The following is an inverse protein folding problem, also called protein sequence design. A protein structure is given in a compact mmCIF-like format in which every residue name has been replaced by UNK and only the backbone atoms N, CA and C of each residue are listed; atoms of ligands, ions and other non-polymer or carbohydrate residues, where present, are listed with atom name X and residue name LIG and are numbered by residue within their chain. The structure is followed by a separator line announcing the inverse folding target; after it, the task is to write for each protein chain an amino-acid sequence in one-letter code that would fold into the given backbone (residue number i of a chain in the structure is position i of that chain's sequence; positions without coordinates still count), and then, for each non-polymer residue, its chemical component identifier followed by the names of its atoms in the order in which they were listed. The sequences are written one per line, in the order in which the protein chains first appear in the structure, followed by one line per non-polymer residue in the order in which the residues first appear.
data_IF_843395935341
#
_entry.id   IF_843395935341
#
_cell.length_a   1.000
_cell.length_b   1.000
_cell.length_c   1.000
_cell.angle_alpha   90.00
_cell.angle_beta   90.00
_cell.angle_gamma   90.00
#
_symmetry.space_group_name_H-M   'P 1'
#
loop_
_entity.id
_entity.type
_entity.pdbx_description
1 polymer ?
#
# COMPACT_ATOMS: atom_id res chain seq x y z
N UNK A 1 -20.91 -12.76 -4.69
CA UNK A 1 -20.91 -13.33 -6.14
C UNK A 1 -21.61 -12.73 -7.32
N UNK A 2 -23.11 -13.02 -7.18
CA UNK A 2 -24.42 -12.20 -7.66
C UNK A 2 -24.45 -10.83 -7.74
N UNK A 3 -23.47 -9.97 -6.84
CA UNK A 3 -23.51 -8.53 -6.95
C UNK A 3 -22.37 -8.02 -7.90
N UNK A 4 -21.34 -8.89 -8.10
CA UNK A 4 -20.02 -8.87 -8.36
C UNK A 4 -20.27 -9.29 -10.07
N UNK A 5 -21.27 -9.98 -10.16
CA UNK A 5 -21.36 -10.91 -12.08
C UNK A 5 -22.59 -9.73 -12.34
N UNK A 6 -23.24 -9.18 -12.13
CA UNK A 6 -24.23 -8.61 -11.92
C UNK A 6 -23.73 -7.08 -12.87
N UNK A 7 -22.38 -6.33 -11.73
CA UNK A 7 -21.45 -5.28 -12.35
C UNK A 7 -20.94 -6.00 -13.64
N UNK A 8 -20.46 -6.92 -13.68
CA UNK A 8 -19.25 -7.28 -14.41
C UNK A 8 -20.25 -7.50 -15.99
N UNK A 9 -21.50 -8.06 -15.76
CA UNK A 9 -22.35 -7.65 -16.84
C UNK A 9 -22.39 -6.62 -18.00
N UNK A 10 -22.47 -5.37 -16.75
CA UNK A 10 -22.59 -4.05 -16.97
C UNK A 10 -21.38 -3.26 -17.43
N UNK A 11 -20.15 -3.46 -16.94
CA UNK A 11 -18.93 -3.02 -16.98
C UNK A 11 -18.28 -2.92 -18.54
N UNK A 12 -17.98 -1.64 -18.85
CA UNK A 12 -17.55 -1.62 -20.29
C UNK A 12 -15.69 -1.31 -19.84
N UNK A 13 -15.02 -2.57 -20.40
CA UNK A 13 -13.77 -2.54 -20.27
C UNK A 13 -13.29 -3.95 -19.82
N UNK A 14 -11.88 -3.74 -19.77
CA UNK A 14 -11.29 -4.93 -18.37
C UNK A 14 -11.46 -4.95 -17.06
N UNK A 15 -12.35 -5.09 -16.57
CA UNK A 15 -12.67 -5.20 -14.84
C UNK A 15 -11.59 -5.54 -13.95
N UNK A 16 -10.82 -4.91 -13.09
CA UNK A 16 -10.31 -5.17 -11.87
C UNK A 16 -11.14 -5.94 -10.86
N UNK A 17 -11.47 -6.83 -10.53
CA UNK A 17 -12.14 -7.39 -9.22
C UNK A 17 -11.54 -7.96 -8.35
N UNK A 18 -11.82 -6.96 -6.88
CA UNK A 18 -11.04 -6.79 -5.79
C UNK A 18 -12.05 -7.82 -4.63
N UNK A 19 -11.78 -8.98 -4.71
CA UNK A 19 -10.67 -9.52 -4.65
C UNK A 19 -10.78 -11.03 -4.01
N UNK A 20 -9.77 -11.92 -4.70
CA UNK A 20 -9.70 -13.20 -4.38
C UNK A 20 -8.60 -13.80 -3.11
N UNK A 21 -8.75 -14.73 -2.75
CA UNK A 21 -7.64 -15.15 -1.47
C UNK A 21 -7.32 -16.41 -1.62
N UNK A 22 -6.50 -17.27 -0.62
CA UNK A 22 -5.91 -18.49 -0.71
C UNK A 22 -6.90 -19.59 -0.22
N UNK A 23 -8.09 -19.16 0.00
CA UNK A 23 -8.92 -19.75 0.96
C UNK A 23 -10.07 -20.69 -0.45
N UNK A 24 -10.01 -21.94 -0.51
CA UNK A 24 -10.62 -22.62 -1.24
C UNK A 24 -12.04 -22.39 -2.00
N UNK A 25 -12.80 -21.78 -1.12
CA UNK A 25 -14.24 -21.23 -1.44
C UNK A 25 -14.06 -20.02 -2.30
N UNK A 26 -12.93 -19.14 -2.04
CA UNK A 26 -12.85 -17.82 -2.63
C UNK A 26 -12.72 -17.83 -4.08
N UNK A 27 -11.40 -19.14 -3.99
CA UNK A 27 -10.87 -19.39 -5.46
C UNK A 27 -11.94 -19.97 -6.58
N UNK A 28 -12.72 -20.66 -5.65
CA UNK A 28 -13.92 -21.47 -7.00
C UNK A 28 -14.90 -20.59 -6.88
N UNK A 29 -14.80 -19.45 -6.24
CA UNK A 29 -16.28 -18.30 -6.56
C UNK A 29 -15.60 -17.51 -7.30
N UNK A 30 -14.70 -16.68 -7.19
CA UNK A 30 -14.01 -15.46 -7.99
C UNK A 30 -13.42 -15.99 -9.22
N UNK A 31 -12.47 -16.47 -9.23
CA UNK A 31 -12.20 -17.27 -10.37
C UNK A 31 -12.49 -17.34 -11.78
N UNK A 32 -13.94 -18.54 -11.91
CA UNK A 32 -15.35 -18.64 -12.66
C UNK A 32 -15.68 -17.63 -13.61
N UNK A 33 -15.60 -15.90 -12.36
CA UNK A 33 -15.71 -14.92 -13.20
C UNK A 33 -15.01 -14.15 -13.43
N UNK A 34 -13.61 -14.16 -13.27
CA UNK A 34 -12.51 -13.56 -13.66
C UNK A 34 -12.03 -13.93 -14.94
N UNK A 35 -12.64 -15.77 -15.41
CA UNK A 35 -12.17 -16.00 -16.61
C UNK A 35 -13.27 -15.63 -17.86
N UNK A 36 -14.91 -15.33 -17.07
CA UNK A 36 -15.64 -15.29 -17.89
C UNK A 36 -15.80 -14.00 -18.33
N UNK A 37 -15.89 -13.07 -17.83
CA UNK A 37 -15.23 -11.68 -18.05
C UNK A 37 -14.49 -11.02 -18.44
N UNK A 38 -12.99 -11.67 -18.41
CA UNK A 38 -11.94 -11.41 -18.80
C UNK A 38 -11.41 -10.41 -17.77
N UNK A 39 -11.11 -9.96 -16.76
CA UNK A 39 -11.20 -8.98 -15.94
C UNK A 39 -9.61 -9.62 -15.31
N UNK A 40 -9.20 -8.46 -14.57
CA UNK A 40 -8.02 -8.42 -13.64
C UNK A 40 -8.45 -8.92 -12.18
N UNK A 41 -7.83 -9.43 -11.48
CA UNK A 41 -8.06 -9.98 -10.07
C UNK A 41 -7.05 -9.66 -9.54
N UNK A 42 -7.05 -9.66 -8.13
CA UNK A 42 -6.49 -8.64 -6.77
C UNK A 42 -6.39 -10.19 -6.17
N UNK A 43 -5.26 -10.41 -5.76
CA UNK A 43 -5.04 -11.64 -5.07
C UNK A 43 -4.40 -11.11 -3.53
N UNK A 44 -5.55 -11.56 -2.17
CA UNK A 44 -5.14 -11.14 -0.83
C UNK A 44 -4.16 -12.14 -0.44
N UNK A 45 -2.90 -12.45 0.24
CA UNK A 45 -1.93 -12.97 0.46
C UNK A 45 -2.35 -13.87 1.75
N UNK A 46 -4.01 -14.43 2.14
CA UNK A 46 -4.58 -14.91 3.44
C UNK A 46 -5.29 -16.14 2.69
N UNK A 47 -5.33 -16.81 3.42
CA UNK A 47 -5.80 -18.20 3.56
C UNK A 47 -6.91 -18.82 4.97
N UNK A 48 -6.88 -19.88 5.06
CA UNK A 48 -7.74 -20.39 6.14
C UNK A 48 -7.04 -19.75 7.78
N UNK A 49 -6.27 -20.26 7.78
CA UNK A 49 -5.30 -19.49 9.13
C UNK A 49 -5.26 -17.65 9.23
N UNK A 50 -5.97 -17.44 8.10
CA UNK A 50 -5.69 -15.76 8.14
C UNK A 50 -4.74 -15.24 7.65
N UNK A 51 -3.72 -14.02 7.93
CA UNK A 51 -2.58 -13.66 7.23
C UNK A 51 -1.58 -13.64 8.13
N UNK A 52 -0.25 -14.57 7.35
CA UNK A 52 0.77 -14.81 7.77
C UNK A 52 2.05 -13.68 8.12
N UNK A 53 2.33 -14.39 8.95
CA UNK A 53 3.02 -13.10 9.92
C UNK A 53 4.39 -12.56 8.97
N UNK A 54 5.15 -14.14 8.25
CA UNK A 54 6.36 -13.57 7.51
C UNK A 54 5.74 -13.53 5.73
N UNK A 55 7.21 -12.99 5.57
CA UNK A 55 7.27 -12.81 4.26
C UNK A 55 6.99 -14.71 3.53
N UNK A 56 7.49 -15.32 4.02
CA UNK A 56 7.71 -16.43 3.07
C UNK A 56 6.29 -17.28 3.19
N UNK A 57 5.34 -17.09 4.32
CA UNK A 57 3.98 -17.93 4.23
C UNK A 57 3.44 -16.79 3.84
N UNK A 58 3.17 -15.57 3.23
CA UNK A 58 2.47 -14.81 2.26
C UNK A 58 2.74 -15.33 0.85
N UNK A 59 4.05 -15.69 0.49
CA UNK A 59 4.47 -15.93 -1.00
C UNK A 59 3.60 -17.48 -1.07
N UNK A 60 3.70 -18.32 -0.17
CA UNK A 60 3.48 -19.83 -0.29
C UNK A 60 1.81 -19.41 -0.35
N UNK A 61 1.10 -18.58 0.13
CA UNK A 61 -0.18 -18.22 -0.05
C UNK A 61 -0.02 -17.73 -2.05
N UNK A 62 0.85 -17.13 -2.71
CA UNK A 62 0.49 -16.68 -3.75
C UNK A 62 0.55 -17.36 -4.97
N UNK A 63 1.94 -18.60 -4.21
CA UNK A 63 1.99 -19.61 -5.17
C UNK A 63 0.92 -20.43 -5.29
N UNK A 64 -0.32 -20.98 -4.00
CA UNK A 64 -1.15 -21.71 -3.90
C UNK A 64 -2.02 -20.66 -4.94
N UNK A 65 -2.33 -19.86 -4.74
CA UNK A 65 -3.33 -18.57 -6.29
C UNK A 65 -3.04 -18.61 -7.14
N UNK A 66 -1.54 -18.50 -7.49
CA UNK A 66 -1.46 -18.70 -8.92
C UNK A 66 -1.02 -20.30 -9.24
N UNK A 67 -1.16 -21.39 -8.66
CA UNK A 67 -1.32 -22.77 -8.93
C UNK A 67 -2.99 -23.27 -9.26
N UNK A 68 -3.51 -22.42 -8.17
CA UNK A 68 -5.39 -22.24 -8.40
C UNK A 68 -5.38 -21.60 -10.36
N UNK A 69 -5.21 -20.73 -9.86
CA UNK A 69 -5.57 -19.87 -11.70
C UNK A 69 -4.97 -20.26 -12.78
N UNK A 70 -3.97 -21.05 -12.80
CA UNK A 70 -3.85 -21.91 -14.08
C UNK A 70 -4.72 -22.93 -14.39
N UNK A 71 -5.08 -23.88 -13.62
CA UNK A 71 -6.30 -24.60 -13.56
C UNK A 71 -7.95 -24.05 -14.18
N UNK A 72 -7.91 -22.72 -13.85
CA UNK A 72 -8.99 -21.69 -14.74
C UNK A 72 -8.63 -21.28 -15.88
N UNK A 73 -6.97 -21.72 -16.18
CA UNK A 73 -6.78 -20.27 -17.53
C UNK A 73 -6.43 -19.12 -17.21
N UNK A 74 -6.06 -18.56 -16.00
CA UNK A 74 -6.15 -17.39 -15.79
C UNK A 74 -4.52 -17.05 -16.09
N UNK A 75 -4.52 -15.98 -16.91
CA UNK A 75 -2.81 -15.36 -17.00
C UNK A 75 -2.30 -15.03 -15.69
N UNK A 76 -0.77 -15.19 -15.43
CA UNK A 76 -0.30 -14.62 -14.02
C UNK A 76 -0.26 -12.97 -14.76
N UNK A 77 -0.16 -12.56 -15.62
CA UNK A 77 -0.46 -11.07 -16.24
C UNK A 77 -1.73 -10.66 -16.17
N UNK A 78 -2.90 -11.37 -15.51
CA UNK A 78 -4.11 -11.09 -14.73
C UNK A 78 -4.05 -11.61 -13.45
N UNK A 79 -3.48 -11.27 -12.87
CA UNK A 79 -2.97 -11.29 -11.56
C UNK A 79 -2.35 -9.92 -10.37
N UNK A 80 -3.13 -9.77 -9.26
CA UNK A 80 -2.26 -8.62 -8.72
C UNK A 80 -2.07 -9.10 -7.54
N UNK A 81 -1.03 -9.19 -7.04
CA UNK A 81 -1.20 -9.72 -5.03
C UNK A 81 -1.09 -8.40 -4.24
N UNK A 82 -1.89 -8.52 -3.59
CA UNK A 82 -2.08 -7.54 -2.48
C UNK A 82 -1.32 -8.45 -1.31
N UNK A 83 0.03 -8.40 -0.62
CA UNK A 83 1.10 -8.85 0.24
C UNK A 83 0.20 -8.11 1.59
N UNK A 84 -0.71 -7.77 1.67
CA UNK A 84 -1.57 -6.83 2.89
C UNK A 84 -0.55 -6.60 3.91
N UNK A 85 -0.67 -4.65 3.95
CA UNK A 85 0.08 -4.04 4.67
C UNK A 85 -0.44 -3.80 6.00
N UNK A 86 -0.11 -4.48 7.26
CA UNK A 86 -1.04 -3.94 8.55
C UNK A 86 -0.01 -3.12 9.17
N UNK A 87 -0.66 -2.81 10.26
CA UNK A 87 -0.87 -1.29 10.77
C UNK A 87 0.87 -1.85 12.00
N UNK A 88 1.83 -0.90 11.61
CA UNK A 88 3.01 -1.38 12.36
C UNK A 88 2.85 -0.59 14.09
N UNK A 89 1.60 -0.22 14.38
CA UNK A 89 1.47 -0.16 15.64
C UNK A 89 0.85 -1.13 16.71
N UNK A 90 0.18 -2.70 15.76
CA UNK A 90 -0.19 -3.62 16.34
C UNK A 90 1.43 -4.65 16.10
N UNK A 91 2.28 -4.55 15.33
CA UNK A 91 3.11 -4.99 14.98
C UNK A 91 4.34 -4.68 14.41
N UNK A 92 5.90 -4.27 15.36
CA UNK A 92 6.26 -3.85 14.94
C UNK A 92 7.54 -4.31 12.95
N UNK A 93 7.40 -6.07 13.55
CA UNK A 93 8.00 -6.56 12.34
C UNK A 93 6.71 -6.45 10.72
N UNK A 94 5.72 -6.05 11.16
CA UNK A 94 4.44 -6.34 9.72
C UNK A 94 5.24 -5.87 8.46
N UNK A 95 5.60 -4.11 8.40
CA UNK A 95 5.74 -3.54 7.57
C UNK A 95 7.00 -4.19 6.64
N UNK A 96 7.86 -4.58 7.42
CA UNK A 96 9.14 -5.65 6.81
C UNK A 96 8.42 -7.02 5.77
N UNK A 97 7.67 -7.89 6.54
CA UNK A 97 7.27 -8.49 6.23
C UNK A 97 6.53 -8.24 4.96
N UNK A 98 5.76 -7.70 5.12
CA UNK A 98 4.69 -7.12 3.36
C UNK A 98 5.82 -6.55 2.42
N UNK A 99 6.89 -5.85 2.86
CA UNK A 99 8.03 -5.35 1.61
C UNK A 99 8.61 -6.54 1.25
N UNK A 100 9.30 -7.58 1.83
CA UNK A 100 9.61 -9.08 1.93
C UNK A 100 9.40 -8.87 0.87
N UNK A 101 7.84 -9.63 1.41
CA UNK A 101 6.86 -10.40 0.18
C UNK A 101 6.58 -9.74 -1.33
N UNK A 102 6.18 -8.08 -1.17
CA UNK A 102 6.44 -7.98 -2.55
C UNK A 102 7.72 -7.81 -3.32
N UNK A 103 8.97 -7.96 -2.61
CA UNK A 103 10.07 -7.98 -3.84
C UNK A 103 10.01 -9.52 -4.24
N UNK A 104 10.12 -10.74 -3.58
CA UNK A 104 9.88 -11.66 -3.68
C UNK A 104 8.93 -12.58 -4.84
N UNK A 105 7.78 -11.54 -4.55
CA UNK A 105 6.57 -11.63 -5.95
C UNK A 105 6.68 -11.07 -6.58
N UNK A 106 7.21 -10.36 -6.75
CA UNK A 106 8.10 -9.38 -7.89
C UNK A 106 8.71 -9.91 -8.76
N UNK A 107 9.85 -10.22 -8.24
CA UNK A 107 11.34 -11.13 -8.69
C UNK A 107 11.26 -12.21 -9.48
N UNK A 108 10.70 -13.12 -8.15
CA UNK A 108 10.71 -14.86 -8.07
C UNK A 108 9.50 -15.21 -8.68
N UNK A 109 8.26 -14.19 -8.69
CA UNK A 109 7.20 -14.97 -9.26
C UNK A 109 6.74 -14.20 -10.74
N UNK A 110 7.22 -13.21 -10.88
CA UNK A 110 7.20 -12.08 -12.32
C UNK A 110 5.71 -11.40 -12.03
N UNK A 111 5.03 -11.28 -11.15
CA UNK A 111 3.90 -10.88 -10.86
C UNK A 111 3.90 -9.52 -11.06
N UNK A 112 2.24 -9.14 -10.76
CA UNK A 112 2.13 -7.28 -10.73
C UNK A 112 1.57 -7.21 -8.97
N UNK A 113 2.36 -6.54 -8.42
CA UNK A 113 1.65 -6.47 -6.88
C UNK A 113 0.97 -5.27 -6.45
N UNK A 114 0.24 -5.02 -5.44
CA UNK A 114 -0.56 -3.79 -4.81
C UNK A 114 -0.48 -3.77 -3.48
N UNK A 115 -1.13 -2.75 -2.77
CA UNK A 115 -1.20 -2.42 -1.46
C UNK A 115 -1.80 -1.20 -1.06
N UNK A 116 -2.83 -1.88 -0.10
CA UNK A 116 -3.60 -0.67 0.80
C UNK A 116 -2.19 0.06 1.40
N UNK A 117 -1.66 1.01 1.06
CA UNK A 117 -0.70 1.57 1.71
C UNK A 117 -0.86 2.58 3.06
N UNK A 118 -1.90 3.19 3.35
CA UNK A 118 -2.59 3.27 4.27
C UNK A 118 -2.69 3.07 5.38
N UNK A 119 -2.74 1.31 5.17
CA UNK A 119 -3.08 0.51 6.41
C UNK A 119 -2.07 0.68 7.29
N UNK A 120 -0.53 0.62 7.24
CA UNK A 120 0.48 0.41 7.55
C UNK A 120 0.84 1.52 9.06
N UNK A 121 -0.40 2.79 8.90
CA UNK A 121 -0.43 3.49 9.81
C UNK A 121 -1.45 3.60 10.88
N UNK A 122 -2.32 2.58 10.79
CA UNK A 122 -3.76 3.40 11.58
C UNK A 122 -3.01 3.09 12.88
N UNK A 123 -3.50 4.21 13.79
CA UNK A 123 -3.67 3.91 14.83
C UNK A 123 -2.78 5.00 15.97
N UNK A 124 -2.09 5.49 14.86
CA UNK A 124 -0.61 6.45 14.97
C UNK A 124 -1.39 7.80 14.60
N UNK A 125 -0.62 9.23 14.89
CA UNK A 125 -0.79 10.23 14.75
C UNK A 125 0.64 10.41 13.40
N UNK A 126 0.14 11.77 12.79
CA UNK A 126 0.63 12.17 11.62
C UNK A 126 0.63 11.57 10.42
N UNK A 127 0.06 10.66 10.69
CA UNK A 127 0.29 9.54 9.55
C UNK A 127 0.54 9.41 8.08
N UNK A 128 0.09 10.85 7.84
CA UNK A 128 0.94 10.73 6.44
C UNK A 128 2.39 11.00 6.02
N UNK A 129 3.38 10.97 6.91
CA UNK A 129 4.90 10.89 7.06
C UNK A 129 4.92 9.64 6.91
N UNK A 130 4.31 8.23 7.61
CA UNK A 130 4.64 6.97 7.69
C UNK A 130 3.83 6.12 6.27
N UNK A 131 3.14 6.97 6.04
CA UNK A 131 2.58 6.59 4.93
C UNK A 131 3.36 7.11 3.31
N UNK A 132 3.94 8.21 3.26
CA UNK A 132 4.88 8.27 2.30
C UNK A 132 5.85 7.86 2.32
N UNK A 133 6.87 7.59 3.86
CA UNK A 133 8.16 6.91 3.80
C UNK A 133 7.55 5.32 3.48
N UNK A 134 6.53 4.75 3.82
CA UNK A 134 6.47 3.32 3.91
C UNK A 134 6.34 3.09 2.28
N UNK A 135 5.37 3.88 1.15
CA UNK A 135 5.11 3.85 -0.14
C UNK A 135 6.31 4.11 -1.09
N UNK A 136 7.54 4.94 -0.47
CA UNK A 136 8.62 4.78 -1.05
C UNK A 136 9.25 3.24 -0.74
N UNK A 137 9.67 3.01 0.39
CA UNK A 137 9.70 1.21 0.70
C UNK A 137 9.32 0.45 -0.14
N UNK A 138 7.79 0.72 -0.83
CA UNK A 138 7.16 -0.21 -1.07
C UNK A 138 7.61 -0.27 -2.32
N UNK A 139 7.33 0.91 -3.41
CA UNK A 139 7.99 1.01 -4.57
C UNK A 139 9.12 0.38 -4.86
N UNK A 140 10.12 0.58 -3.98
CA UNK A 140 11.73 0.30 -4.29
C UNK A 140 11.44 -1.07 -3.96
N UNK A 141 10.71 -2.08 -3.12
CA UNK A 141 10.39 -3.17 -3.16
C UNK A 141 9.21 -4.07 -4.62
N UNK A 142 9.31 -3.43 -5.23
CA UNK A 142 8.95 -3.63 -6.63
C UNK A 142 7.37 -3.66 -6.94
N UNK A 143 6.38 -2.82 -5.94
CA UNK A 143 5.14 -2.43 -5.87
C UNK A 143 4.41 -1.70 -7.27
N UNK A 144 3.73 -2.45 -8.29
CA UNK A 144 3.16 -2.40 -9.04
C UNK A 144 1.77 -1.31 -9.28
N UNK A 145 1.10 -0.86 -8.50
CA UNK A 145 -0.51 -0.13 -8.13
C UNK A 145 -0.51 0.09 -6.97
N UNK A 146 -0.86 1.29 -6.35
CA UNK A 146 -0.99 1.19 -4.80
C UNK A 146 -2.48 1.56 -4.75
N UNK A 147 -3.08 1.20 -3.82
CA UNK A 147 -4.47 1.77 -3.24
C UNK A 147 -4.32 3.20 -2.17
N UNK A 148 -4.35 4.06 -3.16
CA UNK A 148 -4.37 5.54 -1.88
C UNK A 148 -4.88 6.57 -1.88
N UNK A 149 -5.29 7.84 -1.36
CA UNK A 149 -5.66 8.68 -1.86
C UNK A 149 -4.75 9.72 -2.89
N UNK A 150 -5.07 9.54 -4.27
CA UNK A 150 -4.41 10.35 -5.18
C UNK A 150 -4.12 12.04 -4.84
N UNK A 151 -5.01 12.23 -3.65
CA UNK A 151 -5.52 14.06 -3.24
C UNK A 151 -4.24 14.27 -2.51
N UNK A 152 -3.58 13.40 -1.65
CA UNK A 152 -2.44 13.12 -0.70
C UNK A 152 -1.11 14.36 -1.35
N UNK A 153 -1.02 15.55 -1.02
CA UNK A 153 0.52 15.77 -1.10
C UNK A 153 1.31 15.47 -0.95
N UNK A 154 1.53 14.35 0.21
CA UNK A 154 2.60 14.11 0.18
C UNK A 154 3.04 12.88 -0.18
N UNK A 155 1.82 11.88 -0.42
CA UNK A 155 1.93 10.40 -0.73
C UNK A 155 2.31 11.09 -2.54
N UNK A 156 2.18 11.90 -3.16
CA UNK A 156 2.41 12.18 -4.23
C UNK A 156 3.44 12.76 -4.79
N UNK A 157 4.21 13.74 -3.52
CA UNK A 157 5.29 14.16 -3.51
C UNK A 157 6.46 12.61 -3.48
N UNK A 158 5.97 11.75 -3.20
CA UNK A 158 7.23 10.74 -2.80
C UNK A 158 6.84 9.64 -4.32
N UNK A 159 6.10 10.00 -5.02
CA UNK A 159 5.42 9.43 -6.28
C UNK A 159 6.24 10.03 -7.01
N UNK A 160 6.44 11.00 -7.62
CA UNK A 160 7.38 11.83 -8.37
C UNK A 160 8.72 12.12 -8.36
N UNK A 161 9.12 12.22 -7.09
CA UNK A 161 10.56 12.17 -6.25
C UNK A 161 10.91 10.73 -6.46
N UNK A 162 10.61 9.95 -6.19
CA UNK A 162 10.91 8.42 -6.48
C UNK A 162 10.78 8.23 -8.08
N UNK A 163 10.16 8.74 -9.10
CA UNK A 163 9.96 8.65 -10.27
C UNK A 163 11.57 9.38 -10.47
N UNK A 164 12.11 10.35 -10.51
CA UNK A 164 13.16 11.06 -11.05
C UNK A 164 14.02 10.48 -10.47
N UNK A 165 14.33 10.20 -9.34
CA UNK A 165 15.65 9.44 -8.84
C UNK A 165 15.18 7.93 -9.50
N UNK A 166 14.56 7.44 -9.94
CA UNK A 166 14.67 6.49 -10.42
C UNK A 166 15.00 6.42 -11.88
N UNK A 167 15.12 7.00 -13.06
CA UNK A 167 15.41 7.64 -13.95
C UNK A 167 14.07 7.53 -14.57
N UNK A 168 12.54 6.98 -13.77
CA UNK A 168 11.71 6.99 -14.95
C UNK A 168 10.71 8.32 -15.49
N UNK A 169 11.37 9.38 -15.03
CA UNK A 169 10.70 10.57 -15.62
C UNK A 169 12.23 11.66 -16.34
N UNK A 170 11.88 11.47 -17.50
CA UNK A 170 12.84 12.37 -18.67
C UNK A 170 13.28 13.64 -18.32
N UNK A 171 14.39 13.96 -17.59
CA UNK A 171 14.56 15.50 -17.56
C UNK A 171 14.04 15.67 -16.25
N UNK A 172 13.63 14.86 -15.12
CA UNK A 172 12.32 15.25 -14.59
C UNK A 172 11.39 16.70 -14.82
N UNK A 173 10.58 16.15 -15.98
CA UNK A 173 10.09 16.70 -16.28
C UNK A 173 8.66 16.56 -15.39
N UNK A 174 8.41 15.64 -15.09
CA UNK A 174 6.80 15.43 -14.59
C UNK A 174 7.06 15.90 -12.96
N UNK A 175 8.12 15.58 -12.35
CA UNK A 175 8.06 16.29 -11.21
C UNK A 175 8.44 17.94 -10.83
N UNK A 176 8.62 18.28 -12.07
CA UNK A 176 9.07 20.24 -11.89
C UNK A 176 7.61 20.43 -11.93
N UNK A 177 6.53 19.86 -12.96
CA UNK A 177 4.97 19.94 -13.42
C UNK A 177 4.58 20.15 -11.87
N UNK A 178 4.50 19.28 -11.28
CA UNK A 178 4.34 18.57 -10.22
C UNK A 178 4.10 19.39 -9.02
N UNK A 179 5.73 19.86 -9.12
CA UNK A 179 6.37 20.39 -7.92
C UNK A 179 5.42 21.61 -7.24
N UNK A 180 5.11 22.76 -8.56
CA UNK A 180 4.40 23.66 -8.62
C UNK A 180 3.29 23.76 -7.35
N UNK A 181 2.72 22.48 -7.26
CA UNK A 181 1.33 21.94 -6.70
C UNK A 181 1.89 21.62 -5.17
N UNK A 182 3.15 21.56 -5.06
CA UNK A 182 3.56 21.10 -3.77
C UNK A 182 3.49 22.29 -2.71
N UNK A 183 2.67 22.16 -2.17
CA UNK A 183 2.47 23.36 -0.89
C UNK A 183 3.89 22.94 -0.18
N UNK A 184 5.06 24.29 0.16
CA UNK A 184 5.89 24.21 0.48
C UNK A 184 5.20 24.55 2.00
N UNK A 185 5.09 23.28 3.04
CA UNK A 185 4.93 23.92 4.41
C UNK A 185 6.13 25.06 4.60
N UNK A 186 5.70 25.98 4.71
CA UNK A 186 7.02 27.33 5.37
C UNK A 186 7.33 26.66 6.82
N UNK A 187 8.35 26.47 7.00
CA UNK A 187 8.94 26.10 7.77
C UNK A 187 8.96 27.16 8.65
N UNK A 188 7.86 27.56 9.36
CA UNK A 188 7.57 28.42 10.53
C UNK A 188 8.72 28.18 11.54
N UNK A 189 10.01 28.95 12.06
CA UNK A 189 10.67 29.07 12.72
C UNK A 189 9.57 28.20 13.83
N UNK A 190 10.03 27.47 15.01
CA UNK A 190 9.27 26.88 15.91
C UNK A 190 8.94 28.52 16.91
N UNK A 191 7.62 28.56 16.73
CA UNK A 191 7.54 29.65 17.66
C UNK A 191 8.11 30.30 18.81
N UNK A 192 9.67 30.61 18.92
CA UNK A 192 9.75 31.29 19.79
C UNK A 192 9.12 31.01 20.96
N UNK A 193 9.29 30.05 21.99
CA UNK A 193 8.25 29.95 23.36
C UNK A 193 8.18 31.63 23.73
N UNK A 194 6.64 32.05 24.31
CA UNK A 194 6.81 33.13 24.36
C UNK A 194 7.60 32.91 25.76
N UNK A 195 8.48 33.81 26.10
CA UNK A 195 8.99 33.36 27.38
C UNK A 195 8.03 33.33 28.30
N UNK A 196 7.95 32.50 28.52
CA UNK A 196 6.50 32.16 29.87
C UNK A 196 6.70 33.05 30.92
N UNK A 197 6.62 34.48 30.82
CA UNK A 197 7.02 35.19 32.16
C UNK A 197 5.96 34.72 33.24
N UNK A 198 6.90 33.96 34.00
CA UNK A 198 6.61 33.38 35.54
C UNK A 198 6.44 35.05 36.20
N UNK A 199 5.13 35.12 36.85
CA UNK A 199 4.99 36.00 38.03
C UNK A 199 5.48 35.67 39.12
N UNK A 200 6.12 34.61 39.67
CA UNK A 200 7.08 34.50 40.84
C UNK A 200 7.56 32.90 40.32
N UNK A 201 8.78 32.97 41.36
CA UNK A 201 10.17 31.34 40.66
C UNK A 201 9.12 30.48 41.37
N UNK A 202 8.01 30.25 42.39
CA UNK A 202 7.11 29.49 42.76
C UNK A 202 6.22 28.92 41.91
N UNK A 203 5.76 29.49 40.82
CA UNK A 203 5.29 29.10 39.81
C UNK A 203 6.34 28.47 38.65
N UNK A 204 7.26 29.38 38.67
CA UNK A 204 7.89 28.23 37.61
C UNK A 204 8.27 26.67 37.93
N UNK A 205 8.66 26.61 39.84
CA UNK A 205 8.88 25.39 40.11
C UNK A 205 7.52 24.21 40.24
N UNK A 206 6.98 24.67 40.21
CA UNK A 206 5.65 23.91 40.16
C UNK A 206 5.37 23.34 38.80
N UNK A 207 5.66 24.32 37.35
CA UNK A 207 5.50 24.12 36.46
C UNK A 207 6.66 23.15 35.82
N UNK A 208 7.47 23.26 36.24
CA UNK A 208 8.62 22.42 36.13
C UNK A 208 8.74 21.13 36.69
N UNK A 209 8.24 21.05 37.76
CA UNK A 209 8.09 20.14 38.87
C UNK A 209 9.15 19.65 39.52
N UNK A 210 10.25 20.78 40.47
CA UNK A 210 10.87 21.13 41.52
C UNK A 210 10.23 21.08 42.59
#
# INVERSE_FOLDING_TARGET
PDVMEAALRRYNGKAMINSVNGKRESMQTVFPLVKKYGGVVVALTLDENGIPETAEGRVKIAKKILAAAEEYGISKKDIIFDTLAMTVSADGGAALATLKALRIIKEQLGCHTSLGVSNVSFGLPARDAINGTFFALALENGLSAAIMNPYSADMMKVYYSYRALKGLDENCAEYVDAAGNFTTATVTEPAKKASEQYESELQHAIIKGF
#
